data_IF_781236855274
#
_entry.id   IF_781236855274
#
_cell.length_a   1.000
_cell.length_b   1.000
_cell.length_c   1.000
_cell.angle_alpha   90.00
_cell.angle_beta   90.00
_cell.angle_gamma   90.00
#
_symmetry.space_group_name_H-M   'P 1'
#
loop_
_entity.id
_entity.type
_entity.pdbx_description
1 polymer ?
#
# COMPACT_ATOMS: atom_id res chain seq x y z
N UNK A 1 5.44 -36.91 22.50
CA UNK A 1 4.79 -35.47 22.52
C UNK A 1 4.31 -35.02 20.95
N UNK A 2 3.12 -35.19 20.96
CA UNK A 2 3.19 -35.10 18.83
C UNK A 2 3.19 -33.10 18.86
N UNK A 3 3.54 -33.07 18.53
CA UNK A 3 3.90 -31.57 17.82
C UNK A 3 3.26 -31.81 16.68
N UNK A 4 1.64 -32.04 17.09
CA UNK A 4 0.49 -31.57 15.51
C UNK A 4 1.65 -30.22 14.81
N UNK A 5 1.81 -30.49 13.70
CA UNK A 5 2.28 -29.39 12.54
C UNK A 5 0.78 -28.38 12.29
N UNK A 6 0.51 -27.95 13.03
CA UNK A 6 -0.82 -27.20 12.40
C UNK A 6 -0.23 -26.16 11.62
N UNK A 7 -0.77 -26.37 10.36
CA UNK A 7 -0.59 -25.52 9.39
C UNK A 7 -0.78 -24.23 9.61
N UNK A 8 0.34 -23.01 9.58
CA UNK A 8 0.05 -21.99 9.78
C UNK A 8 -0.91 -21.20 8.91
N UNK A 9 -1.98 -20.70 9.32
CA UNK A 9 -2.62 -19.83 8.36
C UNK A 9 -2.43 -18.20 8.56
N UNK A 10 -2.49 -17.42 7.18
CA UNK A 10 -2.22 -15.97 6.97
C UNK A 10 -3.04 -15.27 8.32
N UNK A 11 -4.31 -15.52 8.99
CA UNK A 11 -5.03 -14.95 10.13
C UNK A 11 -4.43 -15.63 11.28
N UNK A 12 -3.58 -16.55 11.32
CA UNK A 12 -2.49 -16.96 12.38
C UNK A 12 -1.78 -15.61 12.56
N UNK A 13 -1.27 -15.05 11.51
CA UNK A 13 0.18 -14.60 11.61
C UNK A 13 -0.75 -12.77 11.99
N UNK A 14 -1.77 -12.86 10.75
CA UNK A 14 -2.48 -11.60 11.17
C UNK A 14 -2.84 -11.12 12.96
N UNK A 15 -3.24 -12.18 13.56
CA UNK A 15 -3.77 -12.09 15.08
C UNK A 15 -2.78 -11.84 15.82
N UNK A 16 -1.34 -12.69 15.53
CA UNK A 16 -0.50 -12.22 16.15
C UNK A 16 0.38 -11.03 16.36
N UNK A 17 -0.18 -10.76 15.04
CA UNK A 17 0.59 -8.69 14.66
C UNK A 17 -0.71 -7.71 15.35
N UNK A 18 -1.69 -7.98 15.40
CA UNK A 18 -2.72 -7.38 16.14
C UNK A 18 -2.58 -7.28 17.41
N UNK A 19 -1.99 -8.12 18.10
CA UNK A 19 -2.10 -8.49 19.41
C UNK A 19 -1.00 -8.13 19.93
N UNK A 20 0.32 -8.05 19.29
CA UNK A 20 1.43 -7.99 20.00
C UNK A 20 2.14 -6.12 19.38
N UNK A 21 0.68 -5.27 19.01
CA UNK A 21 0.70 -4.19 18.60
C UNK A 21 1.59 -3.31 17.49
N UNK A 22 2.23 -4.75 16.44
CA UNK A 22 2.73 -4.55 15.86
C UNK A 22 2.50 -3.88 14.46
N UNK A 23 1.15 -4.05 14.24
CA UNK A 23 0.14 -3.21 13.09
C UNK A 23 -0.15 -1.93 13.37
N UNK A 24 -0.06 -1.40 14.87
CA UNK A 24 0.00 -0.20 15.29
C UNK A 24 1.08 0.63 15.23
N UNK A 25 2.55 -0.32 15.37
CA UNK A 25 3.41 0.48 15.11
C UNK A 25 3.87 0.37 13.96
N UNK A 26 3.55 -0.34 13.00
CA UNK A 26 3.78 -0.35 11.34
C UNK A 26 2.72 0.83 10.80
N UNK A 27 1.65 1.46 11.20
CA UNK A 27 0.75 2.27 11.13
C UNK A 27 1.05 3.39 11.16
N UNK A 28 1.89 3.89 12.69
CA UNK A 28 2.18 5.02 12.83
C UNK A 28 3.78 5.30 12.38
N UNK A 29 4.37 4.30 11.84
CA UNK A 29 5.35 4.88 10.91
C UNK A 29 4.81 5.25 9.52
N UNK A 30 3.96 4.85 8.92
CA UNK A 30 3.07 4.94 7.39
C UNK A 30 3.08 6.63 7.87
N UNK A 31 2.70 7.12 8.84
CA UNK A 31 1.86 8.01 9.33
C UNK A 31 2.96 8.84 9.10
N UNK A 32 3.80 8.86 9.77
CA UNK A 32 5.22 9.58 10.03
C UNK A 32 5.75 10.48 9.03
N UNK A 33 5.99 8.72 8.06
CA UNK A 33 6.31 9.17 6.34
C UNK A 33 5.38 10.05 5.62
N UNK A 34 3.96 9.93 5.81
CA UNK A 34 3.48 10.75 4.99
C UNK A 34 3.38 12.39 5.62
N UNK A 35 3.67 12.35 6.83
CA UNK A 35 2.91 13.81 7.51
C UNK A 35 4.55 14.68 7.09
N UNK A 36 5.89 13.61 6.84
CA UNK A 36 7.59 14.24 6.32
C UNK A 36 7.65 14.14 4.83
N UNK A 37 6.33 14.20 4.37
CA UNK A 37 6.45 13.90 2.74
C UNK A 37 6.24 15.02 2.06
N UNK A 38 7.43 16.21 1.68
CA UNK A 38 7.51 17.38 1.61
C UNK A 38 6.17 17.53 -0.14
N UNK A 39 6.88 16.64 -1.00
CA UNK A 39 5.49 16.67 -2.37
C UNK A 39 4.19 16.74 -2.11
N UNK A 40 3.64 15.56 -1.39
CA UNK A 40 2.25 16.16 -0.57
C UNK A 40 2.02 17.34 -0.10
N UNK A 41 3.01 17.92 0.64
CA UNK A 41 2.62 19.30 1.37
C UNK A 41 2.46 20.52 0.29
N UNK A 42 3.35 20.02 -0.85
CA UNK A 42 3.82 21.46 -1.80
C UNK A 42 2.53 21.20 -2.72
N UNK A 43 2.16 19.88 -2.80
CA UNK A 43 0.92 19.47 -3.89
C UNK A 43 -0.05 19.99 -3.48
N UNK A 44 -0.48 19.93 -1.76
CA UNK A 44 -1.69 20.78 -1.25
C UNK A 44 -1.67 22.43 -1.09
N UNK A 45 -0.61 22.77 -1.18
CA UNK A 45 -0.07 23.89 -0.84
C UNK A 45 -0.77 24.30 -2.52
N UNK A 46 -0.35 24.08 -3.89
CA UNK A 46 -0.47 24.40 -4.73
C UNK A 46 -1.49 24.45 -5.28
N UNK A 47 -2.80 22.83 -4.48
CA UNK A 47 -4.16 22.84 -4.37
C UNK A 47 -4.70 24.35 -3.59
N UNK A 48 -4.45 24.45 -2.68
CA UNK A 48 -5.37 25.67 -1.67
C UNK A 48 -4.98 26.68 -2.59
N UNK A 49 -3.59 27.33 -3.51
CA UNK A 49 -3.50 28.89 -4.07
C UNK A 49 -4.59 28.52 -5.88
N UNK A 50 -4.78 27.34 -6.26
CA UNK A 50 -5.38 27.14 -7.50
C UNK A 50 -6.73 27.10 -7.35
N UNK A 51 -7.22 26.82 -5.70
CA UNK A 51 -8.81 26.47 -5.43
C UNK A 51 -9.83 27.79 -6.03
N UNK A 52 -10.36 27.42 -6.87
CA UNK A 52 -12.20 28.29 -6.45
C UNK A 52 -12.10 28.47 -5.87
N UNK A 53 -12.94 28.51 -4.62
CA UNK A 53 -13.16 28.95 -3.52
C UNK A 53 -12.30 30.20 -3.08
N UNK A 54 -11.35 30.01 -2.99
CA UNK A 54 -10.25 31.35 -2.85
C UNK A 54 -10.28 32.24 -4.08
N UNK A 55 -9.99 32.07 -5.13
CA UNK A 55 -10.03 32.73 -6.59
C UNK A 55 -11.71 33.03 -6.90
N UNK A 56 -12.67 33.14 -6.16
CA UNK A 56 -13.81 33.63 -6.75
C UNK A 56 -14.00 35.12 -6.02
N UNK A 57 -14.22 36.06 -7.08
CA UNK A 57 -14.86 37.34 -6.60
C UNK A 57 -15.81 37.56 -5.27
N UNK A 58 -15.36 37.96 -4.34
CA UNK A 58 -16.34 38.31 -3.34
C UNK A 58 -15.90 37.28 -2.17
N UNK A 59 -14.67 36.01 -2.13
CA UNK A 59 -13.80 35.76 -1.17
C UNK A 59 -13.73 36.77 0.03
N UNK A 60 -13.26 37.47 -0.28
CA UNK A 60 -12.70 38.42 0.46
C UNK A 60 -14.38 38.86 2.03
N UNK A 61 -15.13 38.90 1.21
CA UNK A 61 -16.55 39.35 2.10
C UNK A 61 -16.74 37.68 2.82
N UNK A 62 -16.40 36.84 2.86
CA UNK A 62 -16.73 35.46 3.68
C UNK A 62 -16.22 35.36 4.90
N UNK A 63 -17.13 35.15 5.96
CA UNK A 63 -16.39 34.79 7.01
C UNK A 63 -15.13 33.71 7.42
N UNK A 64 -14.05 33.69 7.72
CA UNK A 64 -13.06 32.60 8.12
C UNK A 64 -13.29 31.00 8.21
N UNK A 65 -14.84 30.99 8.82
CA UNK A 65 -15.29 29.56 8.86
C UNK A 65 -15.94 29.36 7.28
N UNK A 66 -16.29 30.37 6.85
CA UNK A 66 -17.11 30.00 5.45
C UNK A 66 -16.51 29.33 4.45
N UNK A 67 -15.17 30.37 4.58
CA UNK A 67 -14.11 30.16 3.49
C UNK A 67 -13.26 28.79 3.76
N UNK A 68 -12.90 28.50 5.09
CA UNK A 68 -12.21 26.67 5.19
C UNK A 68 -13.21 25.99 4.73
N UNK A 69 -14.40 26.23 5.67
CA UNK A 69 -15.64 25.32 5.13
C UNK A 69 -15.94 25.14 3.59
N UNK A 70 -15.56 25.76 2.86
CA UNK A 70 -15.92 26.08 1.30
C UNK A 70 -14.50 25.18 1.04
N UNK A 71 -13.52 25.52 1.13
CA UNK A 71 -12.12 25.08 1.46
C UNK A 71 -11.84 23.66 1.19
N UNK A 72 -12.58 23.63 2.55
CA UNK A 72 -12.14 21.90 2.69
C UNK A 72 -13.16 21.23 2.03
N UNK A 73 -14.62 21.58 1.69
CA UNK A 73 -15.35 20.87 0.81
C UNK A 73 -14.77 20.50 -0.93
N UNK A 74 -13.95 21.53 -1.28
CA UNK A 74 -13.22 21.66 -2.46
C UNK A 74 -12.15 20.85 -2.38
N UNK A 75 -11.61 20.38 -1.26
CA UNK A 75 -10.07 20.24 -1.60
C UNK A 75 -10.39 18.73 -1.08
N UNK A 76 -11.04 18.47 0.24
CA UNK A 76 -10.69 16.97 0.96
C UNK A 76 -10.49 15.65 0.10
N UNK A 77 -11.19 15.83 -0.79
CA UNK A 77 -11.66 14.79 -1.71
C UNK A 77 -10.32 14.41 -2.17
N UNK A 78 -9.71 15.35 -3.15
CA UNK A 78 -8.70 15.28 -4.22
C UNK A 78 -7.58 15.43 -2.93
N UNK A 79 -7.23 15.67 -2.01
CA UNK A 79 -6.10 15.82 -1.16
C UNK A 79 -6.03 14.13 -1.02
N UNK A 80 -7.55 14.18 -0.15
CA UNK A 80 -7.33 12.25 0.49
C UNK A 80 -6.76 11.31 -0.07
N UNK A 81 -7.45 11.61 -1.62
CA UNK A 81 -6.67 10.59 -2.82
C UNK A 81 -5.17 10.60 -3.19
N UNK A 82 -4.88 11.78 -3.32
CA UNK A 82 -3.47 12.09 -3.43
C UNK A 82 -2.68 11.35 -1.87
N UNK A 83 -3.15 11.65 -1.01
CA UNK A 83 -2.52 10.90 -0.06
C UNK A 83 -2.88 8.97 0.14
N UNK A 84 -4.12 8.73 0.01
CA UNK A 84 -4.43 7.40 -0.22
C UNK A 84 -3.38 6.32 -0.92
N UNK A 85 -3.42 7.41 -2.28
CA UNK A 85 -2.20 6.56 -3.36
C UNK A 85 -0.63 6.74 -2.78
N UNK A 86 -0.46 7.77 -2.35
CA UNK A 86 0.78 7.73 -1.68
C UNK A 86 1.43 6.31 -0.19
N UNK A 87 0.22 6.15 0.20
CA UNK A 87 0.05 4.83 1.34
C UNK A 87 0.28 3.89 0.67
N UNK A 88 -0.18 3.67 -0.39
CA UNK A 88 -0.32 2.62 -1.46
C UNK A 88 0.98 2.05 -1.72
N UNK A 89 1.55 3.42 -2.25
CA UNK A 89 2.96 2.94 -3.22
C UNK A 89 3.90 2.88 -1.68
N UNK A 90 3.70 3.49 -0.62
CA UNK A 90 4.57 3.09 0.27
C UNK A 90 4.56 1.54 1.22
N UNK A 91 3.69 1.05 0.85
CA UNK A 91 2.99 -0.37 1.49
C UNK A 91 3.51 -1.16 0.29
N UNK A 92 3.37 -0.62 -0.76
CA UNK A 92 4.13 -1.61 -1.95
C UNK A 92 5.55 -1.65 -2.43
N UNK A 93 5.99 -0.28 -1.60
CA UNK A 93 7.73 -0.31 -2.17
C UNK A 93 8.27 -1.49 -1.87
N UNK A 94 9.31 -2.07 -2.76
CA UNK A 94 10.27 -3.18 -2.62
C UNK A 94 11.30 -3.12 -1.90
N UNK A 95 11.62 -1.85 -1.65
CA UNK A 95 12.58 -1.58 -0.84
C UNK A 95 12.04 -0.47 0.50
N UNK A 96 12.76 -0.06 1.18
CA UNK A 96 12.03 0.97 2.45
C UNK A 96 11.47 0.22 3.58
N UNK A 97 10.04 1.09 4.15
CA UNK A 97 8.94 0.74 5.11
C UNK A 97 8.33 -0.41 4.36
N UNK A 98 7.85 -0.71 2.90
CA UNK A 98 7.19 -2.00 2.35
C UNK A 98 7.74 -2.99 2.69
N UNK A 99 9.41 -2.96 2.35
CA UNK A 99 10.23 -4.14 3.05
C UNK A 99 10.46 -4.77 4.58
N UNK A 100 10.15 -3.50 5.03
CA UNK A 100 10.14 -3.51 7.01
C UNK A 100 8.66 -4.53 7.20
N UNK A 101 7.65 -4.05 6.54
CA UNK A 101 6.32 -4.72 6.47
C UNK A 101 6.72 -6.35 6.21
N UNK A 102 6.74 -6.54 4.85
CA UNK A 102 6.80 -7.51 4.27
C UNK A 102 8.13 -9.03 5.39
N UNK A 103 9.29 -8.37 5.26
CA UNK A 103 10.38 -8.66 6.57
C UNK A 103 9.19 -9.28 8.47
N UNK A 104 8.48 -8.06 8.43
CA UNK A 104 7.95 -7.86 9.94
C UNK A 104 6.56 -9.52 9.48
N UNK A 105 5.99 -9.90 8.73
CA UNK A 105 4.76 -10.28 8.28
C UNK A 105 5.49 -11.92 8.26
N UNK A 106 6.81 -11.88 7.34
CA UNK A 106 7.83 -13.09 7.20
C UNK A 106 8.45 -13.69 8.58
N UNK A 107 8.78 -12.45 9.79
CA UNK A 107 9.64 -12.91 11.00
C UNK A 107 8.38 -13.66 11.46
N UNK A 108 7.21 -13.34 11.71
CA UNK A 108 6.26 -13.81 12.10
C UNK A 108 5.78 -15.36 11.81
N UNK A 109 5.34 -15.46 10.82
CA UNK A 109 5.60 -16.57 10.17
C UNK A 109 6.38 -17.81 10.43
N UNK A 110 7.55 -17.58 10.42
CA UNK A 110 8.55 -17.92 10.57
C UNK A 110 8.83 -18.87 12.35
N UNK A 111 8.40 -17.95 13.32
CA UNK A 111 8.39 -18.01 14.66
C UNK A 111 7.19 -18.67 14.17
N UNK A 112 5.82 -18.37 13.93
CA UNK A 112 4.97 -19.77 14.35
C UNK A 112 5.03 -21.19 13.41
N UNK A 113 5.77 -21.06 12.72
CA UNK A 113 6.17 -22.12 11.44
C UNK A 113 7.29 -22.87 12.77
N UNK A 114 7.57 -22.50 13.70
CA UNK A 114 8.56 -22.91 14.52
C UNK A 114 9.95 -23.00 13.30
N UNK A 115 10.17 -22.18 12.86
CA UNK A 115 11.38 -22.29 11.71
C UNK A 115 12.14 -20.96 11.98
N UNK A 116 11.61 -20.58 13.68
CA UNK A 116 12.79 -19.27 13.81
C UNK A 116 14.32 -19.87 13.86
N UNK A 117 15.24 -19.11 13.44
CA UNK A 117 16.49 -19.79 12.79
C UNK A 117 17.14 -19.92 14.85
N UNK A 118 17.98 -20.67 15.28
CA UNK A 118 18.82 -20.45 16.54
C UNK A 118 19.77 -19.42 16.67
N UNK A 119 19.02 -18.66 17.80
CA UNK A 119 19.31 -17.09 18.42
C UNK A 119 20.17 -17.70 19.22
N UNK A 120 21.40 -18.05 18.60
CA UNK A 120 22.69 -17.94 18.99
C UNK A 120 23.52 -16.32 19.65
N UNK A 121 22.49 -16.59 20.71
CA UNK A 121 23.09 -15.66 22.09
C UNK A 121 24.09 -14.37 22.00
N UNK A 122 23.34 -12.98 21.48
CA UNK A 122 24.16 -11.85 22.29
C UNK A 122 23.73 -11.18 23.75
N UNK A 123 24.71 -12.37 24.14
CA UNK A 123 24.81 -11.63 25.71
C UNK A 123 25.67 -12.94 26.34
N UNK A 124 27.29 -12.33 25.99
CA UNK A 124 28.50 -12.72 26.66
C UNK A 124 29.25 -12.09 26.97
N UNK A 125 29.67 -10.91 27.73
CA UNK A 125 30.91 -10.20 27.88
C UNK A 125 31.89 -11.43 28.57
N UNK A 126 33.25 -11.26 27.99
CA UNK A 126 34.56 -11.97 28.25
C UNK A 126 35.99 -11.15 27.15
N UNK A 127 36.63 -10.31 27.90
CA UNK A 127 37.80 -10.22 27.08
C UNK A 127 38.60 -11.01 27.57
N UNK A 128 38.83 -11.93 26.22
CA UNK A 128 40.95 -12.01 26.42
C UNK A 128 41.20 -12.50 25.26
N UNK A 129 42.33 -12.01 24.24
CA UNK A 129 43.92 -11.48 23.58
C UNK A 129 43.83 -13.21 22.43
N UNK A 130 43.93 -13.15 21.34
CA UNK A 130 44.67 -12.91 20.55
C UNK A 130 45.19 -14.95 20.53
N UNK A 131 45.12 -15.35 18.83
CA UNK A 131 46.29 -15.87 18.33
C UNK A 131 45.54 -15.97 17.03
N UNK A 132 46.70 -15.86 15.98
CA UNK A 132 46.37 -15.66 14.10
C UNK A 132 46.04 -17.47 13.57
N UNK A 133 45.84 -16.73 12.01
CA UNK A 133 46.08 -17.70 11.23
C UNK A 133 45.22 -18.63 10.61
N UNK A 134 44.64 -18.61 9.36
CA UNK A 134 44.85 -19.57 7.61
C UNK A 134 44.17 -20.93 8.10
N UNK A 135 43.45 -21.53 7.09
CA UNK A 135 42.90 -21.14 5.86
C UNK A 135 41.91 -21.85 5.40
N UNK A 136 40.78 -21.60 4.67
CA UNK A 136 39.98 -22.23 3.40
C UNK A 136 39.82 -23.61 4.09
N UNK A 137 38.14 -23.82 3.89
CA UNK A 137 37.31 -24.49 2.67
C UNK A 137 36.23 -24.32 3.04
N UNK A 138 35.78 -24.76 2.11
CA UNK A 138 34.33 -25.06 0.88
C UNK A 138 33.43 -26.21 1.73
N UNK A 139 32.09 -25.77 2.28
CA UNK A 139 30.99 -26.74 1.91
C UNK A 139 29.56 -26.22 1.68
N UNK A 140 29.46 -26.16 0.08
CA UNK A 140 27.97 -26.31 -0.61
C UNK A 140 27.18 -26.64 0.08
N UNK A 141 25.80 -26.75 0.59
CA UNK A 141 24.48 -27.22 0.49
C UNK A 141 23.55 -27.03 -0.31
N UNK A 142 23.51 -26.72 -1.22
CA UNK A 142 22.91 -27.18 -2.12
C UNK A 142 20.94 -27.45 -1.39
N UNK A 143 20.55 -26.28 -1.58
CA UNK A 143 18.92 -26.18 -2.05
C UNK A 143 18.31 -25.54 -2.78
N UNK A 144 18.39 -26.97 -4.21
CA UNK A 144 17.50 -26.99 -5.28
C UNK A 144 16.56 -26.55 -5.45
N UNK A 145 16.25 -25.42 -6.44
CA UNK A 145 15.13 -25.84 -7.55
C UNK A 145 13.33 -26.45 -6.98
N UNK A 146 12.94 -25.07 -6.99
CA UNK A 146 11.36 -25.24 -7.70
C UNK A 146 11.23 -24.21 -8.90
N UNK A 147 10.37 -24.59 -9.80
CA UNK A 147 10.88 -24.34 -11.42
C UNK A 147 9.66 -23.65 -11.75
N UNK A 148 10.47 -22.63 -12.23
CA UNK A 148 9.46 -21.32 -13.30
C UNK A 148 8.81 -22.68 -14.32
N UNK A 149 7.26 -22.07 -14.17
CA UNK A 149 6.31 -23.02 -15.24
C UNK A 149 6.10 -21.55 -16.01
N UNK A 150 6.44 -21.55 -17.14
CA UNK A 150 6.18 -20.60 -18.21
C UNK A 150 4.72 -20.84 -18.68
N UNK A 151 4.26 -19.51 -18.77
CA UNK A 151 2.88 -19.25 -19.48
C UNK A 151 3.15 -20.10 -21.26
N UNK A 152 2.11 -20.98 -21.27
CA UNK A 152 1.90 -21.53 -22.84
C UNK A 152 0.29 -20.95 -23.24
N UNK A 153 0.25 -20.30 -24.66
CA UNK A 153 -0.55 -19.61 -25.09
C UNK A 153 -1.64 -20.40 -26.16
N UNK A 154 -3.15 -20.79 -26.04
CA UNK A 154 -3.76 -20.81 -27.57
C UNK A 154 -4.75 -20.25 -27.00
N UNK A 155 -5.00 -19.84 -28.88
CA UNK A 155 -6.03 -18.97 -28.86
C UNK A 155 -6.73 -19.24 -29.81
N UNK A 156 -7.79 -18.64 -30.05
CA UNK A 156 -9.02 -18.54 -30.97
C UNK A 156 -10.21 -19.84 -31.91
N UNK A 157 -10.96 -19.42 -31.52
CA UNK A 157 -12.29 -19.78 -32.76
C UNK A 157 -13.62 -19.70 -32.02
N UNK A 158 -14.38 -18.28 -32.10
CA UNK A 158 -15.34 -18.47 -32.97
C UNK A 158 -16.79 -18.92 -32.77
N UNK A 159 -18.18 -18.36 -32.60
CA UNK A 159 -19.09 -17.81 -33.11
C UNK A 159 -20.03 -17.61 -32.64
N UNK A 160 -21.44 -16.67 -32.96
CA UNK A 160 -21.36 -15.25 -33.20
C UNK A 160 -22.79 -15.30 -33.18
N UNK A 161 -22.76 -13.79 -32.84
CA UNK A 161 -23.62 -12.68 -33.36
C UNK A 161 -25.39 -13.11 -33.02
N UNK A 162 -26.27 -12.11 -32.72
CA UNK A 162 -27.58 -11.78 -33.06
C UNK A 162 -27.72 -10.96 -32.45
N UNK A 163 -27.89 -9.13 -33.16
CA UNK A 163 -28.63 -8.04 -32.59
C UNK A 163 -30.13 -8.03 -32.83
N UNK A 164 -30.70 -6.97 -31.94
CA UNK A 164 -31.72 -6.94 -32.34
C UNK A 164 -31.85 -4.95 -31.63
N UNK A 165 -31.75 -3.85 -32.90
CA UNK A 165 -32.22 -2.80 -32.80
C UNK A 165 -33.10 -2.24 -32.58
N UNK A 166 -34.21 -1.57 -31.58
CA UNK A 166 -34.96 -0.69 -32.42
C UNK A 166 -35.27 0.95 -31.85
N UNK A 167 -35.30 1.48 -33.15
CA UNK A 167 -35.04 2.63 -33.20
C UNK A 167 -36.82 3.26 -33.51
N UNK A 168 -37.07 4.42 -32.83
CA UNK A 168 -38.23 5.75 -33.80
C UNK A 168 -37.82 6.60 -32.54
N UNK A 169 -37.66 7.95 -32.76
CA UNK A 169 -37.70 9.12 -33.70
C UNK A 169 -39.49 9.45 -33.52
N UNK A 170 -39.68 10.67 -33.94
CA UNK A 170 -40.87 11.53 -34.60
C UNK A 170 -40.98 12.42 -33.58
N UNK A 171 -40.64 13.80 -33.40
CA UNK A 171 -40.83 15.00 -34.24
C UNK A 171 -42.22 15.16 -33.93
N UNK A 172 -42.51 16.57 -33.63
CA UNK A 172 -43.46 16.79 -34.46
C UNK A 172 -42.73 18.50 -33.58
N UNK A 173 -43.65 19.39 -34.38
CA UNK A 173 -43.09 21.13 -34.28
C UNK A 173 -43.86 21.89 -33.61
N UNK A 174 -42.67 23.12 -33.39
CA UNK A 174 -43.22 24.72 -33.25
C UNK A 174 -45.28 24.93 -32.66
N UNK A 175 -45.05 25.35 -31.76
CA UNK A 175 -46.02 27.22 -31.88
C UNK A 175 -45.04 27.74 -31.05
N UNK A 176 -45.26 28.99 -32.07
CA UNK A 176 -44.97 30.46 -31.15
C UNK A 176 -46.21 31.28 -30.66
N UNK A 177 -46.60 31.66 -29.83
CA UNK A 177 -46.93 33.23 -29.49
C UNK A 177 -46.50 33.96 -27.82
N UNK A 178 -46.14 34.97 -27.78
CA UNK A 178 -46.20 35.98 -27.18
C UNK A 178 -47.35 36.80 -27.80
N UNK A 179 -47.76 37.94 -27.07
CA UNK A 179 -47.61 39.18 -26.07
C UNK A 179 -48.26 38.94 -25.10
#
# INVERSE_FOLDING_TARGET
>A
MSSSSSVITPEDVLESLMNDGTIDALRLKIINQLKANEELKSTTIKMAEESKVLNTPGAEKQTKRELFDALRQELEGPVLEKASKSVWELILEKDGLGKEINETVERVFCRLSGREPPLFSSSSNVENQMVREKETETKEDNCSNTEAKKRSLSEVNHSEVAIRKKKQQGDSSIDHVTP
#
